data_IF_759588342492
#
_entry.id   IF_759588342492
#
_cell.length_a   1.000
_cell.length_b   1.000
_cell.length_c   1.000
_cell.angle_alpha   90.00
_cell.angle_beta   90.00
_cell.angle_gamma   90.00
#
_symmetry.space_group_name_H-M   'P 1'
#
loop_
_entity.id
_entity.type
_entity.pdbx_description
1 polymer ?
#
# COMPACT_ATOMS: atom_id res chain seq x y z
N UNK A 1 2.71 -43.76 -27.68
CA UNK A 1 2.05 -43.43 -26.59
C UNK A 1 3.04 -43.29 -25.39
N UNK A 2 3.93 -43.41 -25.19
CA UNK A 2 5.07 -43.02 -24.21
C UNK A 2 5.58 -41.50 -24.72
N UNK A 3 5.65 -41.05 -26.01
CA UNK A 3 6.16 -39.64 -26.87
C UNK A 3 4.99 -38.84 -25.89
N UNK A 4 3.64 -39.05 -26.26
CA UNK A 4 2.35 -38.26 -26.09
C UNK A 4 2.43 -38.00 -24.08
N UNK A 5 3.01 -39.17 -23.75
CA UNK A 5 2.79 -39.02 -22.56
C UNK A 5 3.51 -37.96 -21.42
N UNK A 6 4.43 -38.10 -22.38
CA UNK A 6 6.12 -36.83 -21.59
C UNK A 6 5.64 -35.68 -22.27
N UNK A 7 5.15 -35.63 -23.56
CA UNK A 7 4.36 -34.03 -23.89
C UNK A 7 3.77 -33.28 -22.83
N UNK A 8 2.55 -34.44 -22.57
CA UNK A 8 1.49 -34.12 -21.46
C UNK A 8 1.86 -33.64 -20.02
N UNK A 9 3.18 -34.17 -19.45
CA UNK A 9 3.80 -34.12 -18.41
C UNK A 9 4.16 -32.86 -18.35
N UNK A 10 5.04 -32.68 -19.56
CA UNK A 10 5.85 -30.92 -19.37
C UNK A 10 4.77 -29.60 -20.34
N UNK A 11 3.61 -30.25 -20.34
CA UNK A 11 3.02 -28.68 -20.72
C UNK A 11 2.31 -28.31 -19.55
N UNK A 12 2.13 -29.47 -18.60
CA UNK A 12 0.78 -29.24 -17.11
C UNK A 12 2.19 -29.21 -16.14
N UNK A 13 3.89 -29.03 -16.00
CA UNK A 13 4.38 -27.95 -15.26
C UNK A 13 4.68 -27.27 -16.11
N UNK A 14 4.41 -26.20 -17.01
CA UNK A 14 4.34 -25.24 -17.41
C UNK A 14 3.36 -24.35 -16.83
N UNK A 15 2.14 -24.84 -16.26
CA UNK A 15 0.95 -24.47 -15.96
C UNK A 15 1.10 -24.46 -14.70
N UNK A 16 2.03 -24.34 -13.50
CA UNK A 16 2.30 -23.91 -12.32
C UNK A 16 1.77 -22.16 -12.59
N UNK A 17 0.68 -21.79 -11.51
CA UNK A 17 0.52 -20.51 -11.72
C UNK A 17 1.75 -19.60 -11.11
N UNK A 18 2.23 -18.87 -11.90
CA UNK A 18 3.47 -17.78 -11.22
C UNK A 18 2.75 -17.52 -10.63
N UNK A 19 3.31 -17.49 -9.40
CA UNK A 19 3.01 -16.84 -7.85
C UNK A 19 2.31 -15.43 -7.85
N UNK A 20 1.23 -15.33 -8.27
CA UNK A 20 0.54 -13.74 -8.93
C UNK A 20 0.99 -12.80 -7.38
N UNK A 21 1.69 -13.38 -6.38
CA UNK A 21 1.74 -12.13 -5.66
C UNK A 21 3.28 -11.43 -5.27
N UNK A 22 3.46 -10.51 -4.88
CA UNK A 22 4.52 -9.64 -4.46
C UNK A 22 5.03 -11.01 -3.24
N UNK A 23 6.21 -10.70 -2.84
CA UNK A 23 6.70 -11.51 -1.65
C UNK A 23 5.92 -10.39 -0.68
N UNK A 24 5.48 -11.16 0.43
CA UNK A 24 5.23 -10.28 1.78
C UNK A 24 5.58 -9.09 2.30
N UNK A 25 7.12 -9.17 2.50
CA UNK A 25 8.03 -7.95 2.99
C UNK A 25 7.86 -6.68 1.51
N UNK A 26 7.49 -7.19 0.25
CA UNK A 26 7.83 -5.84 -0.41
C UNK A 26 5.71 -5.32 -0.79
N UNK A 27 5.02 -6.87 -0.33
CA UNK A 27 3.81 -6.08 -0.90
C UNK A 27 3.59 -4.86 0.39
N UNK A 28 3.65 -4.82 2.05
CA UNK A 28 3.13 -4.10 2.83
C UNK A 28 3.94 -2.56 2.29
N UNK A 29 5.38 -2.73 1.56
CA UNK A 29 6.18 -1.58 1.78
C UNK A 29 5.48 -0.80 0.46
N UNK A 30 5.09 -1.74 -0.79
CA UNK A 30 4.48 -1.10 -1.36
C UNK A 30 2.90 -0.33 -1.12
N UNK A 31 2.26 -0.56 -0.41
CA UNK A 31 1.54 0.02 0.37
C UNK A 31 1.67 1.32 0.72
N UNK A 32 2.44 0.91 1.73
CA UNK A 32 2.80 2.36 2.64
C UNK A 32 3.40 3.22 1.65
N UNK A 33 4.22 3.11 0.50
CA UNK A 33 5.41 3.94 -0.33
C UNK A 33 3.78 4.60 -1.58
N UNK A 34 2.75 3.58 -1.66
CA UNK A 34 1.63 4.25 -2.33
C UNK A 34 0.10 5.36 -1.55
N UNK A 35 0.28 4.81 -0.20
CA UNK A 35 -0.05 5.98 0.90
C UNK A 35 0.80 6.98 1.07
N UNK A 36 1.83 7.09 1.51
CA UNK A 36 2.65 8.33 1.28
C UNK A 36 2.53 8.95 0.03
N UNK A 37 2.89 8.35 -1.00
CA UNK A 37 2.38 9.10 -2.59
C UNK A 37 0.98 10.13 -2.63
N UNK A 38 -0.06 9.33 -2.22
CA UNK A 38 -1.38 9.83 -1.91
C UNK A 38 -1.35 11.10 -1.19
N UNK A 39 -0.49 10.85 0.43
CA UNK A 39 -0.17 11.89 1.34
C UNK A 39 0.33 13.19 0.58
N UNK A 40 0.98 12.83 0.42
CA UNK A 40 2.08 13.72 -0.66
C UNK A 40 0.95 14.76 -1.39
N UNK A 41 0.41 14.13 -2.29
CA UNK A 41 -0.62 15.21 -3.07
C UNK A 41 -1.39 16.14 -2.49
N UNK A 42 -2.13 15.38 -1.52
CA UNK A 42 -3.06 15.38 -0.09
C UNK A 42 -2.50 17.21 -0.05
N UNK A 43 -1.29 17.01 0.99
CA UNK A 43 -0.58 18.28 1.16
C UNK A 43 -0.40 19.52 0.23
N UNK A 44 0.46 18.65 -1.05
CA UNK A 44 0.90 20.30 -2.18
C UNK A 44 -0.70 20.43 -2.53
N UNK A 45 -2.03 19.97 -2.33
CA UNK A 45 -3.08 20.91 -2.94
C UNK A 45 -3.17 21.72 -1.51
N UNK A 46 -2.92 21.55 -0.75
CA UNK A 46 -3.62 22.61 0.61
C UNK A 46 -2.54 23.39 0.46
N UNK A 47 -0.63 23.01 0.43
CA UNK A 47 0.35 24.21 0.27
C UNK A 47 -0.04 25.86 0.77
N UNK A 48 -1.02 25.73 -0.28
CA UNK A 48 -1.25 27.51 -0.49
C UNK A 48 -2.61 28.13 0.64
N UNK A 49 -3.26 26.82 1.32
CA UNK A 49 -4.57 27.18 2.27
C UNK A 49 -3.14 27.23 3.33
N UNK A 50 -3.47 28.92 4.44
CA UNK A 50 -3.02 29.06 5.51
C UNK A 50 -4.13 28.46 6.61
N UNK A 51 -3.94 27.43 6.70
CA UNK A 51 -4.50 26.76 7.97
C UNK A 51 -4.03 27.27 9.40
N UNK A 52 -5.15 28.25 10.01
CA UNK A 52 -4.72 28.32 11.52
C UNK A 52 -4.75 26.37 12.32
N UNK A 53 -3.40 26.27 12.69
CA UNK A 53 -3.45 25.02 13.13
C UNK A 53 -2.45 24.07 12.96
N UNK A 54 -2.58 22.87 12.59
CA UNK A 54 -1.65 22.09 12.29
C UNK A 54 -1.97 21.32 10.86
N UNK A 55 -1.18 21.47 9.80
CA UNK A 55 -1.56 21.53 8.17
C UNK A 55 -1.98 19.77 7.94
N UNK A 56 -1.86 19.57 7.13
CA UNK A 56 -1.90 17.90 6.64
C UNK A 56 -0.47 17.30 6.97
N UNK A 57 -0.37 16.34 7.21
CA UNK A 57 1.25 15.42 7.55
C UNK A 57 1.07 14.12 7.11
N UNK A 58 2.53 13.28 6.36
CA UNK A 58 2.52 12.62 6.46
C UNK A 58 3.20 11.71 7.60
N UNK A 59 3.26 10.89 8.74
CA UNK A 59 3.84 10.42 9.83
C UNK A 59 4.54 9.78 9.92
N UNK A 60 4.73 8.45 8.45
CA UNK A 60 5.36 7.52 7.83
C UNK A 60 4.36 6.53 8.21
N UNK A 61 3.49 6.12 8.54
CA UNK A 61 2.67 5.06 8.45
C UNK A 61 1.26 5.48 8.42
N UNK A 62 0.92 6.64 8.43
CA UNK A 62 -0.34 7.73 7.99
C UNK A 62 -0.30 9.12 7.64
N UNK A 63 -1.30 9.47 6.46
CA UNK A 63 -1.64 10.71 6.21
C UNK A 63 -2.92 11.35 7.67
N UNK A 64 -2.22 12.18 8.38
CA UNK A 64 -3.37 13.14 9.22
C UNK A 64 -3.69 14.17 8.52
N UNK A 65 -4.95 14.69 8.57
CA UNK A 65 -5.28 15.43 8.10
C UNK A 65 -4.98 16.86 8.64
N UNK A 66 -5.79 18.09 8.24
CA UNK A 66 -5.81 19.43 9.01
C UNK A 66 -6.28 19.68 9.93
N UNK A 67 -5.66 19.95 11.53
CA UNK A 67 -6.65 20.42 12.27
C UNK A 67 -7.00 21.51 13.13
N UNK A 68 -7.61 22.17 13.32
CA UNK A 68 -7.71 23.36 14.66
C UNK A 68 -6.94 23.25 15.64
N UNK A 69 -6.42 23.98 16.58
CA UNK A 69 -5.48 24.25 17.62
C UNK A 69 -6.77 23.47 19.14
N UNK A 70 -6.88 22.62 19.48
CA UNK A 70 -7.46 21.75 20.62
C UNK A 70 -8.41 20.70 19.70
N UNK A 71 -8.30 20.43 18.66
CA UNK A 71 -9.39 19.39 17.63
C UNK A 71 -8.83 18.39 17.87
N UNK A 72 -9.10 17.25 17.95
CA UNK A 72 -8.55 15.89 18.12
C UNK A 72 -9.50 15.21 16.81
N UNK A 73 -8.45 14.51 15.98
CA UNK A 73 -9.01 13.71 14.91
C UNK A 73 -8.32 12.91 14.61
N UNK A 74 -9.36 11.69 14.34
CA UNK A 74 -9.13 10.39 13.68
C UNK A 74 -8.47 9.83 12.43
N UNK A 75 -7.41 8.87 12.76
CA UNK A 75 -7.28 8.66 10.83
C UNK A 75 -7.60 7.08 11.22
N UNK A 76 -7.94 6.02 9.96
CA UNK A 76 -8.43 4.68 10.30
C UNK A 76 -7.04 4.32 10.23
N UNK A 77 -6.73 2.91 10.88
CA UNK A 77 -6.01 1.55 11.17
C UNK A 77 -4.85 1.92 9.77
N UNK A 78 -3.64 2.37 9.86
CA UNK A 78 -3.17 1.70 9.01
C UNK A 78 -3.13 0.17 8.07
N UNK A 79 -3.26 -0.09 6.78
CA UNK A 79 -3.14 -1.28 6.39
C UNK A 79 -2.09 -1.95 6.30
N UNK A 80 -0.68 -1.45 6.86
CA UNK A 80 0.52 -2.29 6.76
C UNK A 80 0.51 -3.18 8.65
N UNK A 81 -0.75 -2.70 9.16
CA UNK A 81 -0.96 -3.20 10.26
C UNK A 81 -1.59 -4.91 10.11
N UNK A 82 -2.15 -4.79 9.00
CA UNK A 82 -3.13 -6.25 8.64
C UNK A 82 -2.07 -7.60 8.23
N UNK A 83 -0.66 -6.80 8.19
CA UNK A 83 0.58 -7.90 7.93
C UNK A 83 0.99 -8.53 9.25
N UNK A 84 0.98 -7.86 10.21
CA UNK A 84 1.93 -8.38 11.70
C UNK A 84 0.08 -9.31 12.23
N UNK A 85 0.31 -10.55 12.46
CA UNK A 85 -0.88 -11.06 13.00
C UNK A 85 0.27 -11.78 14.04
#
# INVERSE_FOLDING_TARGET
MRVFFHMLICVASVALPAWSGLHPECEYIFHLEKEKRRCMREIWRHENVSTAGCPPLWDSVACWPSAVIGQIVHTPCPLVFSYFH
#
